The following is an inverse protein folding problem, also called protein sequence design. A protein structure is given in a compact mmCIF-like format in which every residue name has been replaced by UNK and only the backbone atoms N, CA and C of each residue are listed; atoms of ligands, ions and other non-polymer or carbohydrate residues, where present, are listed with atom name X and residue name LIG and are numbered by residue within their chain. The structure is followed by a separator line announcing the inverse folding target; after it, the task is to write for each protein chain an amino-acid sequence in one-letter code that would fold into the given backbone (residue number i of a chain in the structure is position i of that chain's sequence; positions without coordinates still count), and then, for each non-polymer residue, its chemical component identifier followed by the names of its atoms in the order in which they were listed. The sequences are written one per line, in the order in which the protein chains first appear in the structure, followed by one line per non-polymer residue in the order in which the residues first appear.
data_IF_561352734971
#
_entry.id   IF_561352734971
#
_cell.length_a   1.000
_cell.length_b   1.000
_cell.length_c   1.000
_cell.angle_alpha   90.00
_cell.angle_beta   90.00
_cell.angle_gamma   90.00
#
_symmetry.space_group_name_H-M   'P 1'
#
loop_
_entity.id
_entity.type
_entity.pdbx_description
1 polymer ?
#
# COMPACT_ATOMS: atom_id res chain seq x y z
N UNK A 1 -17.37 3.06 6.84
CA UNK A 1 -16.62 3.61 8.30
C UNK A 1 -16.40 4.75 8.71
N UNK A 2 -16.13 5.72 8.04
CA UNK A 2 -15.93 7.19 8.78
C UNK A 2 -17.37 7.52 9.41
N UNK A 3 -18.48 7.33 8.33
CA UNK A 3 -19.89 7.53 8.92
C UNK A 3 -20.21 7.20 10.60
N UNK A 4 -19.93 5.74 10.82
CA UNK A 4 -20.08 4.96 11.88
C UNK A 4 -19.20 5.91 13.01
N UNK A 5 -17.61 5.74 12.93
CA UNK A 5 -17.19 6.41 13.59
C UNK A 5 -17.43 7.81 14.24
N UNK A 6 -17.71 8.82 13.28
CA UNK A 6 -18.50 9.95 13.62
C UNK A 6 -19.76 9.89 14.09
N UNK A 7 -20.50 8.97 14.10
CA UNK A 7 -21.81 8.66 14.29
C UNK A 7 -21.81 8.43 16.73
N UNK A 8 -20.44 7.53 16.30
CA UNK A 8 -20.49 6.96 17.56
C UNK A 8 -18.90 7.68 18.10
N UNK A 9 -18.87 8.90 17.94
CA UNK A 9 -17.33 9.41 18.45
C UNK A 9 -16.96 9.54 19.56
N UNK A 10 -18.30 9.36 20.61
CA UNK A 10 -18.07 9.73 22.24
C UNK A 10 -17.90 7.85 22.74
N UNK A 11 -18.29 7.17 21.97
CA UNK A 11 -18.05 5.81 22.72
C UNK A 11 -16.62 5.18 21.77
N UNK A 12 -16.23 5.63 20.39
CA UNK A 12 -15.37 4.79 20.07
C UNK A 12 -14.21 5.93 19.88
N UNK A 13 -14.25 7.32 20.63
CA UNK A 13 -12.87 8.32 20.61
C UNK A 13 -12.52 8.48 21.78
N UNK A 14 -13.12 8.61 22.82
CA UNK A 14 -13.00 8.81 24.35
C UNK A 14 -11.98 7.40 25.00
N UNK A 15 -12.05 6.27 24.51
CA UNK A 15 -11.24 5.32 24.63
C UNK A 15 -10.05 5.19 24.00
N UNK A 16 -8.70 5.20 24.53
CA UNK A 16 -7.65 5.13 24.30
C UNK A 16 -7.27 4.19 23.69
N UNK A 17 -7.73 2.73 24.01
CA UNK A 17 -7.47 1.26 23.57
C UNK A 17 -8.04 1.19 22.06
N UNK A 18 -9.48 1.44 22.22
CA UNK A 18 -10.24 1.62 21.19
C UNK A 18 -10.03 2.35 19.92
N UNK A 19 -9.78 3.48 20.36
CA UNK A 19 -9.04 4.87 18.94
C UNK A 19 -7.60 4.21 18.39
N UNK A 20 -6.79 3.67 19.70
CA UNK A 20 -5.72 3.08 18.78
C UNK A 20 -6.04 1.80 17.99
N UNK A 21 -6.83 0.91 18.38
CA UNK A 21 -7.27 -0.32 17.42
C UNK A 21 -8.05 0.00 16.11
N UNK A 22 -8.74 1.39 16.22
CA UNK A 22 -9.13 2.02 15.12
C UNK A 22 -8.64 2.68 14.23
N UNK A 23 -7.76 3.07 14.67
CA UNK A 23 -6.85 3.93 13.72
C UNK A 23 -6.23 2.71 13.06
N UNK A 24 -5.66 1.44 13.49
CA UNK A 24 -4.74 0.60 12.73
C UNK A 24 -5.92 -0.05 11.71
N UNK A 25 -6.65 -0.44 11.93
CA UNK A 25 -8.43 -0.69 11.60
C UNK A 25 -8.33 -0.09 9.87
N UNK A 26 -8.02 1.32 10.61
CA UNK A 26 -8.17 2.16 9.43
C UNK A 26 -7.09 2.21 7.93
N UNK A 27 -6.08 2.32 8.65
CA UNK A 27 -5.36 2.14 7.85
C UNK A 27 -4.96 0.85 6.82
N UNK A 28 -5.23 0.17 7.84
CA UNK A 28 -5.05 -0.98 7.01
C UNK A 28 -6.38 -1.59 6.08
N UNK A 29 -7.60 -1.00 6.11
CA UNK A 29 -8.55 -0.77 5.71
C UNK A 29 -8.38 -0.14 4.04
N UNK A 30 -7.23 1.43 4.58
CA UNK A 30 -7.02 1.90 3.52
C UNK A 30 -6.10 1.57 2.44
N UNK A 31 -5.01 0.88 2.90
CA UNK A 31 -4.04 -0.02 2.10
C UNK A 31 -4.49 -1.21 1.64
N UNK A 32 -5.62 -2.19 1.89
CA UNK A 32 -6.01 -2.98 1.16
C UNK A 32 -6.91 -2.20 0.39
N UNK A 33 -7.39 -1.51 0.01
CA UNK A 33 -8.37 -0.95 -0.87
C UNK A 33 -7.28 -0.48 -1.74
N UNK A 34 -6.20 0.30 -1.67
CA UNK A 34 -5.38 0.83 -2.38
C UNK A 34 -4.64 -0.42 -3.49
N UNK A 35 -4.11 -1.10 -2.52
CA UNK A 35 -3.78 -2.34 -3.30
C UNK A 35 -4.68 -2.97 -4.44
N UNK A 36 -5.73 -3.12 -3.89
CA UNK A 36 -6.74 -3.69 -5.06
C UNK A 36 -7.04 -2.69 -6.25
N UNK A 37 -6.80 -1.67 -5.88
CA UNK A 37 -7.21 0.11 -7.14
C UNK A 37 -5.75 -0.34 -8.32
N UNK A 38 -4.83 -0.59 -7.51
CA UNK A 38 -3.69 -0.84 -8.17
C UNK A 38 -3.08 -2.29 -9.10
N UNK A 39 -3.42 -3.08 -8.29
CA UNK A 39 -3.13 -4.54 -9.01
C UNK A 39 -3.50 -5.01 -10.29
N UNK A 40 -4.63 -4.42 -11.27
CA UNK A 40 -5.21 -4.61 -12.54
C UNK A 40 -4.06 -3.66 -13.40
N UNK A 41 -3.06 -2.91 -12.57
CA UNK A 41 -2.82 -1.49 -13.55
C UNK A 41 -0.99 -1.83 -13.50
N UNK A 42 -0.16 -1.79 -14.67
CA UNK A 42 0.83 -1.90 -14.33
C UNK A 42 1.90 -0.40 -14.34
N UNK A 43 0.82 0.49 -14.71
CA UNK A 43 0.61 1.78 -15.11
C UNK A 43 -0.28 3.03 -14.95
N UNK A 44 -0.21 3.75 -13.79
CA UNK A 44 -1.54 4.36 -13.35
C UNK A 44 -1.26 5.80 -13.30
N UNK A 45 -2.34 6.63 -13.46
CA UNK A 45 -2.29 7.98 -12.98
C UNK A 45 -2.73 8.02 -11.32
N UNK A 46 -1.76 8.87 -10.19
CA UNK A 46 -2.32 8.86 -9.18
C UNK A 46 -3.02 9.90 -9.04
N UNK A 47 -3.40 10.59 -9.88
CA UNK A 47 -4.68 11.55 -9.83
C UNK A 47 -6.33 10.87 -10.54
N UNK A 48 -6.08 9.43 -10.67
CA UNK A 48 -6.98 8.60 -11.01
C UNK A 48 -7.32 7.98 -9.93
N UNK A 49 -6.76 6.89 -9.38
CA UNK A 49 -6.37 6.08 -7.95
C UNK A 49 -7.07 7.55 -6.92
N UNK A 50 -6.83 8.84 -7.07
CA UNK A 50 -7.18 9.91 -6.06
C UNK A 50 -8.36 10.23 -6.12
N UNK A 51 -9.19 10.72 -7.55
CA UNK A 51 -10.40 10.25 -7.76
C UNK A 51 -11.46 8.83 -7.35
N UNK A 52 -11.13 7.80 -7.37
CA UNK A 52 -11.25 6.38 -7.24
C UNK A 52 -11.46 6.50 -5.55
N UNK A 53 -10.56 6.60 -4.74
CA UNK A 53 -10.61 7.05 -3.35
C UNK A 53 -11.36 7.91 -3.10
N UNK A 54 -11.67 8.75 -3.27
CA UNK A 54 -12.08 10.68 -3.02
C UNK A 54 -11.24 10.98 -1.85
N UNK A 55 -9.98 10.97 -2.03
CA UNK A 55 -8.82 11.60 -0.87
C UNK A 55 -7.83 12.50 -1.63
N UNK A 56 -7.59 13.67 -1.47
CA UNK A 56 -6.62 14.65 -1.93
C UNK A 56 -5.37 13.83 -2.49
N UNK A 57 -4.80 13.94 -4.23
CA UNK A 57 -3.77 14.22 -4.49
C UNK A 57 -2.48 13.83 -3.70
N UNK A 58 -2.13 14.64 -3.00
CA UNK A 58 -0.74 14.85 -1.77
C UNK A 58 -1.23 13.51 -0.95
N UNK A 59 -2.36 13.59 -0.23
CA UNK A 59 -2.59 12.27 0.68
C UNK A 59 -2.04 10.66 -0.13
N UNK A 60 -2.88 10.68 -1.25
CA UNK A 60 -2.61 9.66 -2.00
C UNK A 60 -0.60 9.33 -1.87
N UNK A 61 -0.31 9.99 -2.53
CA UNK A 61 1.03 10.06 -3.18
C UNK A 61 1.57 9.57 -1.51
N UNK A 62 1.51 10.43 -0.79
CA UNK A 62 2.53 10.20 0.62
C UNK A 62 1.87 8.82 1.09
N UNK A 63 0.58 8.34 0.78
CA UNK A 63 0.26 7.02 1.47
C UNK A 63 0.73 5.76 0.38
N UNK A 64 0.84 5.93 -0.72
CA UNK A 64 1.77 5.09 -1.95
C UNK A 64 2.94 5.12 -1.83
N UNK A 65 3.51 6.40 -1.25
CA UNK A 65 5.35 6.17 -1.05
C UNK A 65 5.22 5.40 0.08
N UNK A 66 4.74 5.59 1.17
CA UNK A 66 4.56 4.37 2.41
C UNK A 66 4.36 3.43 2.32
N UNK A 67 3.38 2.90 1.64
CA UNK A 67 2.89 1.40 0.98
C UNK A 67 4.44 1.01 0.34
N UNK A 68 5.31 1.65 -0.63
CA UNK A 68 6.21 1.14 -1.44
C UNK A 68 7.22 1.40 -0.32
N UNK A 69 7.91 2.06 0.93
CA UNK A 69 8.84 1.65 1.76
C UNK A 69 8.93 0.63 2.22
N UNK A 70 7.04 0.52 2.60
CA UNK A 70 6.83 -0.51 4.05
C UNK A 70 6.68 -2.07 3.22
N UNK A 71 7.08 -1.93 1.46
CA UNK A 71 7.13 -3.13 1.08
C UNK A 71 5.89 -3.85 1.11
N UNK A 72 4.50 -3.28 0.93
CA UNK A 72 3.25 -3.97 0.62
C UNK A 72 3.53 -3.76 -1.00
N UNK A 73 3.77 -3.80 -1.96
CA UNK A 73 3.57 -3.82 -3.56
C UNK A 73 4.96 -3.26 -3.55
N UNK A 74 5.55 -4.21 -4.80
CA UNK A 74 6.74 -3.41 -5.99
C UNK A 74 6.01 -1.97 -6.93
N UNK A 75 6.87 -1.11 -6.80
CA UNK A 75 6.41 0.39 -7.68
C UNK A 75 7.29 1.46 -7.31
N UNK A 76 6.91 2.21 -8.71
CA UNK A 76 7.89 3.71 -8.47
C UNK A 76 6.54 4.48 -8.49
N UNK A 77 6.85 5.93 -7.88
CA UNK A 77 6.04 6.91 -7.78
C UNK A 77 6.96 7.96 -9.13
N UNK A 78 6.78 8.25 -10.12
CA UNK A 78 6.88 9.17 -11.10
C UNK A 78 6.44 10.60 -10.99
N UNK A 79 7.26 11.20 -10.38
CA UNK A 79 6.17 12.42 -10.16
C UNK A 79 6.27 13.73 -11.15
N UNK A 80 7.03 13.45 -11.65
CA UNK A 80 7.25 14.25 -13.35
C UNK A 80 5.90 14.10 -14.04
N UNK A 81 5.59 12.77 -14.54
CA UNK A 81 4.43 12.19 -15.03
C UNK A 81 3.25 12.08 -14.20
N UNK A 82 3.26 12.69 -12.49
CA UNK A 82 1.82 12.05 -11.73
C UNK A 82 1.50 9.96 -11.80
N UNK A 83 2.32 9.53 -12.55
CA UNK A 83 1.82 7.84 -12.31
C UNK A 83 2.39 7.54 -11.21
N UNK A 84 1.79 6.32 -11.26
CA UNK A 84 2.23 5.13 -10.48
C UNK A 84 2.90 3.74 -11.42
N UNK A 85 4.34 3.68 -11.28
CA UNK A 85 3.93 2.26 -12.15
C UNK A 85 4.68 1.06 -10.59
N UNK A 86 3.59 0.34 -11.30
CA UNK A 86 3.53 -1.26 -10.54
C UNK A 86 4.42 -2.27 -11.09
N UNK A 87 5.30 -2.59 -10.80
CA UNK A 87 5.67 -4.23 -10.79
C UNK A 87 5.57 -5.28 -10.48
N UNK A 88 5.20 -6.42 -11.59
CA UNK A 88 5.10 -8.21 -10.77
C UNK A 88 5.82 -8.36 -9.62
N UNK A 89 5.65 -9.16 -9.01
CA UNK A 89 6.76 -9.83 -8.00
C UNK A 89 7.51 -10.54 -8.95
N UNK A 90 8.76 -10.53 -9.34
CA UNK A 90 9.59 -11.20 -10.04
C UNK A 90 9.56 -12.51 -9.79
N UNK A 91 9.17 -13.53 -10.26
CA UNK A 91 9.34 -15.08 -9.82
C UNK A 91 10.59 -15.39 -9.33
N UNK A 92 11.16 -15.68 -8.09
CA UNK A 92 12.16 -15.88 -7.47
C UNK A 92 13.12 -17.28 -8.81
N UNK A 93 14.19 -16.56 -9.35
CA UNK A 93 14.82 -17.40 -10.57
C UNK A 93 15.53 -18.96 -9.28
N UNK A 94 14.67 -19.68 -9.47
CA UNK A 94 15.15 -21.29 -9.12
C UNK A 94 16.64 -21.52 -9.43
N UNK A 95 16.90 -21.29 -10.39
CA UNK A 95 18.29 -21.44 -11.10
C UNK A 95 19.33 -20.69 -10.37
N UNK A 96 18.95 -19.32 -10.07
CA UNK A 96 20.30 -18.46 -9.00
C UNK A 96 19.88 -18.96 -8.00
N UNK A 97 18.59 -19.12 -6.91
CA UNK A 97 18.93 -19.92 -5.98
C UNK A 97 19.52 -20.86 -5.85
N UNK A 98 19.52 -22.38 -6.38
CA UNK A 98 19.77 -23.95 -6.62
C UNK A 98 21.58 -23.38 -6.66
N UNK A 99 22.22 -22.29 -7.84
CA UNK A 99 23.30 -22.05 -7.71
C UNK A 99 24.20 -21.03 -6.90
N UNK A 100 23.66 -20.52 -6.26
CA UNK A 100 23.95 -20.22 -4.71
C UNK A 100 23.99 -21.31 -3.65
N UNK A 101 22.98 -22.27 -3.42
CA UNK A 101 22.91 -22.94 -2.69
C UNK A 101 24.21 -24.37 -3.28
N UNK A 102 24.62 -24.50 -4.48
CA UNK A 102 25.52 -25.00 -4.49
C UNK A 102 27.44 -24.73 -4.39
N UNK A 103 27.64 -23.14 -4.51
CA UNK A 103 28.41 -23.00 -3.86
C UNK A 103 28.59 -22.63 -2.20
N UNK A 104 27.86 -22.48 -2.07
CA UNK A 104 28.03 -22.36 -0.04
C UNK A 104 27.99 -23.89 0.24
N UNK A 105 27.36 -24.87 -0.03
CA UNK A 105 28.44 -26.39 0.00
C UNK A 105 29.36 -26.66 -0.21
N UNK A 106 29.86 -25.77 -1.34
CA UNK A 106 31.29 -26.42 -1.31
C UNK A 106 32.54 -25.67 -1.26
N UNK A 107 32.11 -24.75 0.07
CA UNK A 107 33.09 -24.30 1.25
C UNK A 107 33.17 -25.28 2.38
#
# INVERSE_FOLDING_TARGET
FESVIAKYAHELQDDLLIKHHLYILKEQLLESNLIRIIEPYSCVEISHIASMMQMPLAAIEKKLSQMILDGKFQGILDQGKGQLIVYEESEKDYAMEKGLEVIDNTD
#
